data_IF_837772047802
#
_entry.id   IF_837772047802
#
_cell.length_a   1.000
_cell.length_b   1.000
_cell.length_c   1.000
_cell.angle_alpha   90.00
_cell.angle_beta   90.00
_cell.angle_gamma   90.00
#
_symmetry.space_group_name_H-M   'P 1'
#
loop_
_entity.id
_entity.type
_entity.pdbx_description
1 polymer ?
#
# COMPACT_ATOMS: atom_id res chain seq x y z
N UNK A 1 -13.72 -0.03 -4.58
CA UNK A 1 -12.51 -0.99 -3.82
C UNK A 1 -13.78 -2.03 -3.71
N UNK A 2 -12.51 -3.29 -4.04
CA UNK A 2 -13.38 -4.40 -3.77
C UNK A 2 -13.39 -4.59 -2.07
N UNK A 3 -14.30 -5.24 -1.53
CA UNK A 3 -14.27 -5.71 -0.17
C UNK A 3 -13.18 -5.97 0.45
N UNK A 4 -12.49 -7.12 0.05
CA UNK A 4 -11.66 -7.95 0.21
C UNK A 4 -10.02 -6.87 0.55
N UNK A 5 -9.85 -5.76 -0.22
CA UNK A 5 -9.11 -5.28 0.19
C UNK A 5 -9.30 -4.34 1.40
N UNK A 6 -10.52 -3.72 1.53
CA UNK A 6 -10.52 -3.07 3.00
C UNK A 6 -9.98 -4.36 4.44
N UNK A 7 -10.06 -5.42 3.95
CA UNK A 7 -10.52 -6.20 5.03
C UNK A 7 -8.75 -7.25 5.13
N UNK A 8 -7.92 -7.00 4.02
CA UNK A 8 -6.44 -7.81 3.90
C UNK A 8 -5.64 -6.28 4.23
N UNK A 9 -6.25 -5.21 4.01
CA UNK A 9 -4.98 -4.27 4.66
C UNK A 9 -4.50 -4.05 5.98
N UNK A 10 -5.97 -3.96 6.99
CA UNK A 10 -5.96 -4.01 8.28
C UNK A 10 -5.05 -5.66 8.83
N UNK A 11 -5.45 -6.59 8.23
CA UNK A 11 -4.64 -8.06 8.67
C UNK A 11 -3.01 -7.58 8.41
N UNK A 12 -2.75 -7.12 7.00
CA UNK A 12 -1.01 -6.70 7.13
C UNK A 12 -0.78 -5.87 8.05
N UNK A 13 -1.67 -4.48 8.08
CA UNK A 13 -1.10 -3.65 9.14
C UNK A 13 -0.93 -4.54 10.30
N UNK A 14 -1.57 -5.43 11.08
CA UNK A 14 -1.91 -5.92 12.41
C UNK A 14 -0.46 -7.30 12.51
N UNK A 15 -0.24 -7.99 11.12
CA UNK A 15 0.67 -8.99 10.92
C UNK A 15 2.18 -8.29 10.37
N UNK A 16 2.22 -7.20 10.30
CA UNK A 16 3.44 -6.06 9.82
C UNK A 16 4.50 -6.59 10.40
N UNK A 17 4.15 -6.50 11.62
CA UNK A 17 5.68 -6.67 12.80
C UNK A 17 6.03 -8.38 12.71
N UNK A 18 5.11 -8.66 11.90
CA UNK A 18 5.51 -10.43 11.80
C UNK A 18 6.10 -11.15 10.26
N UNK A 19 5.55 -10.56 9.05
CA UNK A 19 5.76 -10.36 7.87
C UNK A 19 6.59 -9.42 7.17
N UNK A 20 7.76 -9.92 6.59
CA UNK A 20 8.78 -9.52 5.60
C UNK A 20 7.94 -8.56 4.66
N UNK A 21 8.21 -7.39 4.35
CA UNK A 21 8.41 -6.46 2.80
C UNK A 21 7.94 -7.14 1.71
N UNK A 22 8.65 -8.29 1.27
CA UNK A 22 8.02 -8.74 0.17
C UNK A 22 7.14 -9.45 0.42
N UNK A 23 6.95 -10.10 1.26
CA UNK A 23 5.49 -11.46 1.64
C UNK A 23 4.50 -10.32 1.57
N UNK A 24 4.34 -8.97 2.04
CA UNK A 24 3.26 -8.16 1.92
C UNK A 24 3.17 -7.21 1.16
N UNK A 25 4.04 -7.30 0.07
CA UNK A 25 3.69 -7.09 -1.72
C UNK A 25 3.45 -7.99 -2.14
N UNK A 26 3.86 -9.64 -1.95
CA UNK A 26 3.13 -11.04 -2.66
C UNK A 26 1.24 -10.83 -2.20
N UNK A 27 1.17 -10.23 -0.93
CA UNK A 27 -0.39 -10.31 -0.95
C UNK A 27 -1.28 -8.95 -1.02
N UNK A 28 -0.32 -8.18 -1.03
CA UNK A 28 -1.18 -6.60 -1.98
C UNK A 28 -1.25 -7.17 -3.23
N UNK A 29 -0.12 -7.18 -4.04
CA UNK A 29 -0.15 -7.56 -5.38
C UNK A 29 -1.67 -8.91 -5.90
N UNK A 30 -1.88 -9.89 -5.06
CA UNK A 30 -2.64 -10.71 -5.20
C UNK A 30 -4.99 -10.12 -5.05
N UNK A 31 -4.16 -8.69 -4.27
CA UNK A 31 -5.26 -7.97 -4.08
C UNK A 31 -6.15 -6.91 -5.56
N UNK A 32 -5.21 -7.21 -6.45
CA UNK A 32 -5.31 -6.42 -7.69
C UNK A 32 -5.34 -4.73 -7.94
N UNK A 33 -5.78 -4.23 -8.94
CA UNK A 33 -5.56 -2.81 -9.16
C UNK A 33 -6.30 -1.92 -7.65
N UNK A 34 -5.75 -1.17 -7.33
CA UNK A 34 -4.37 -0.62 -7.60
C UNK A 34 -2.97 -0.88 -5.98
N UNK A 35 -3.06 -2.07 -5.84
CA UNK A 35 -1.62 -2.40 -4.71
C UNK A 35 -1.00 -3.45 -6.24
N UNK A 36 -1.37 -4.38 -6.84
CA UNK A 36 -0.40 -4.93 -8.10
C UNK A 36 0.32 -3.81 -8.88
N UNK A 37 -0.20 -2.36 -8.77
CA UNK A 37 0.55 -1.66 -9.33
C UNK A 37 1.93 -0.83 -8.56
N UNK A 38 1.97 -1.40 -7.50
CA UNK A 38 3.12 -1.44 -6.23
C UNK A 38 4.04 -2.31 -6.28
N UNK A 39 3.92 -3.52 -7.56
CA UNK A 39 5.12 -3.81 -7.60
C UNK A 39 5.65 -3.37 -8.69
N UNK A 40 4.94 -2.27 -9.51
CA UNK A 40 5.50 -1.73 -10.67
C UNK A 40 6.54 -0.74 -10.18
N UNK A 41 7.98 -0.62 -10.78
CA UNK A 41 8.36 1.02 -9.91
C UNK A 41 8.30 2.29 -10.35
N UNK A 42 7.04 2.80 -11.62
CA UNK A 42 7.13 3.86 -11.92
C UNK A 42 5.45 3.88 -12.38
N UNK A 43 4.66 3.46 -11.20
CA UNK A 43 3.59 3.23 -10.95
C UNK A 43 3.24 4.18 -9.63
N UNK A 44 2.07 4.80 -10.32
CA UNK A 44 1.74 5.72 -8.93
C UNK A 44 0.47 5.29 -8.74
N UNK A 45 0.03 4.42 -7.95
CA UNK A 45 -1.37 4.50 -7.71
C UNK A 45 -1.95 5.07 -6.82
N UNK A 46 -2.96 5.03 -6.64
CA UNK A 46 -3.85 5.87 -5.62
C UNK A 46 -4.89 4.81 -4.88
N UNK A 47 -4.89 4.95 -3.34
CA UNK A 47 -5.17 4.06 -2.68
C UNK A 47 -6.27 5.43 -1.71
N UNK A 48 -7.64 4.34 -1.27
CA UNK A 48 -8.41 5.71 -0.36
C UNK A 48 -7.47 6.23 1.22
N UNK A 49 -8.18 7.02 1.73
CA UNK A 49 -8.12 7.49 2.46
C UNK A 49 -7.90 6.55 3.58
N UNK A 50 -7.33 5.46 4.07
CA UNK A 50 -7.34 4.95 5.02
C UNK A 50 -6.22 4.64 5.98
N UNK A 51 -6.45 4.60 7.20
CA UNK A 51 -5.16 4.70 8.29
C UNK A 51 -4.35 3.31 8.29
N UNK A 52 -4.88 2.19 8.20
CA UNK A 52 -4.09 0.81 7.67
C UNK A 52 -3.25 1.38 6.92
N UNK A 53 -3.84 1.61 5.33
CA UNK A 53 -3.51 2.01 4.15
C UNK A 53 -1.64 2.95 4.13
N UNK A 54 -2.16 3.78 5.20
CA UNK A 54 -1.43 4.56 5.24
C UNK A 54 0.12 4.06 5.83
N UNK A 55 -0.16 3.17 6.94
CA UNK A 55 0.60 2.43 7.81
C UNK A 55 1.10 1.56 7.26
N UNK A 56 0.70 1.10 6.46
CA UNK A 56 1.24 -0.45 5.58
C UNK A 56 2.35 0.28 4.49
N UNK A 57 1.94 1.56 3.79
CA UNK A 57 2.54 1.99 2.41
C UNK A 57 3.55 2.91 3.34
N UNK A 58 3.77 3.19 4.08
CA UNK A 58 4.77 4.32 5.14
C UNK A 58 5.36 3.11 5.62
N UNK A 59 5.49 2.00 5.93
CA UNK A 59 6.58 1.06 6.22
C UNK A 59 7.16 0.32 5.00
N UNK A 60 6.49 0.04 3.91
CA UNK A 60 6.97 0.13 2.57
C UNK A 60 8.24 0.94 2.37
N UNK A 61 8.08 1.93 2.36
CA UNK A 61 8.84 3.42 2.34
C UNK A 61 10.09 3.18 2.80
N UNK A 62 9.82 3.02 4.48
CA UNK A 62 10.91 2.77 5.62
C UNK A 62 12.23 1.60 5.17
N UNK A 63 11.18 0.85 4.36
CA UNK A 63 12.00 -0.59 4.10
C UNK A 63 12.91 -0.26 2.54
N UNK A 64 12.50 1.21 2.38
CA UNK A 64 13.18 1.13 1.04
C UNK A 64 12.17 0.94 0.06
N UNK A 65 11.61 -0.05 -0.21
CA UNK A 65 10.80 -0.64 -1.19
C UNK A 65 10.18 0.75 -2.45
N UNK A 66 9.49 2.09 -1.35
CA UNK A 66 8.73 3.20 -1.92
C UNK A 66 9.55 3.67 -1.61
N UNK A 67 10.15 4.77 -2.91
CA UNK A 67 10.85 5.83 -2.95
C UNK A 67 9.93 7.67 -2.53
N UNK A 68 8.47 7.06 -2.83
CA UNK A 68 7.66 8.39 -1.90
C UNK A 68 6.20 7.69 -2.01
N UNK A 69 5.81 8.04 -1.06
CA UNK A 69 4.19 8.21 -0.54
C UNK A 69 3.76 9.54 -0.44
N UNK A 70 2.74 9.52 -1.52
CA UNK A 70 2.33 11.28 -1.48
C UNK A 70 0.80 11.30 -0.96
N UNK A 71 0.01 11.91 0.08
CA UNK A 71 -0.58 11.91 0.54
C UNK A 71 -1.76 13.43 -0.19
N UNK A 72 -2.68 13.21 -1.32
CA UNK A 72 -3.47 14.38 -1.97
C UNK A 72 -4.21 14.02 -1.05
N UNK A 73 -4.25 15.87 -0.33
CA UNK A 73 -5.57 15.78 0.60
C UNK A 73 -6.70 17.12 -0.40
N UNK A 74 -6.98 15.98 -1.62
CA UNK A 74 -8.27 16.31 -2.04
C UNK A 74 -9.33 15.66 -2.05
N UNK A 75 -9.79 15.39 -1.08
CA UNK A 75 -11.22 14.59 -0.23
C UNK A 75 -10.79 13.44 -0.79
N UNK A 76 -10.50 12.62 0.23
CA UNK A 76 -10.33 11.39 0.40
C UNK A 76 -9.62 10.24 -0.31
N UNK A 77 -8.17 10.97 -0.80
CA UNK A 77 -7.31 9.53 -1.17
C UNK A 77 -5.47 10.52 -1.12
N UNK A 78 -4.95 8.62 -1.26
CA UNK A 78 -3.32 8.68 -0.81
C UNK A 78 -2.85 8.47 -2.10
N UNK A 79 -2.01 9.28 -2.49
CA UNK A 79 -1.24 8.67 -3.78
C UNK A 79 0.38 8.02 -3.27
N UNK A 80 0.51 7.46 -4.21
CA UNK A 80 2.05 6.40 -3.43
C UNK A 80 3.15 6.59 -4.90
N UNK A 81 4.23 7.20 -5.15
CA UNK A 81 5.01 6.94 -6.17
C UNK A 81 6.48 6.48 -5.91
N UNK A 82 6.81 5.38 -6.90
CA UNK A 82 8.26 4.42 -6.56
C UNK A 82 8.68 5.07 -8.11
N UNK A 83 10.35 5.34 -7.88
CA UNK A 83 11.13 6.22 -8.96
C UNK A 83 12.37 5.20 -8.74
#
# INVERSE_FOLDING_TARGET
>A
MTRDAALVVPLVDQLGNTLSTDQILAVLANLGSPYAALATPAASPTFPHDTHHFRVLNRLKQEGWLSKVTRRVSKSQIGVTVE
#
